data_IF_099526071513
#
_entry.id   IF_099526071513
#
_cell.length_a   1.000
_cell.length_b   1.000
_cell.length_c   1.000
_cell.angle_alpha   90.00
_cell.angle_beta   90.00
_cell.angle_gamma   90.00
#
_symmetry.space_group_name_H-M   'P 1'
#
loop_
_entity.id
_entity.type
_entity.pdbx_description
1 polymer ?
#
# COMPACT_ATOMS: atom_id res chain seq x y z
N UNK A 1 -39.13 40.43 -22.56
CA UNK A 1 -38.67 38.75 -22.02
C UNK A 1 -38.82 38.25 -21.41
N UNK A 2 -39.51 36.80 -21.95
CA UNK A 2 -40.08 35.75 -21.03
C UNK A 2 -39.15 35.07 -20.69
N UNK A 3 -39.38 34.15 -20.03
CA UNK A 3 -38.54 32.76 -19.09
C UNK A 3 -38.85 31.43 -19.90
N UNK A 4 -37.66 30.87 -19.80
CA UNK A 4 -37.94 29.34 -19.60
C UNK A 4 -36.78 28.72 -19.15
N UNK A 5 -36.52 28.04 -18.33
CA UNK A 5 -36.06 27.51 -17.18
C UNK A 5 -36.51 26.14 -17.91
N UNK A 6 -35.15 25.33 -18.26
CA UNK A 6 -35.31 23.58 -18.68
C UNK A 6 -34.29 22.90 -17.62
N UNK A 7 -34.35 22.34 -16.67
CA UNK A 7 -34.16 21.45 -16.02
C UNK A 7 -34.38 20.36 -16.32
N UNK A 8 -33.21 19.60 -16.64
CA UNK A 8 -33.13 18.02 -16.72
C UNK A 8 -32.41 17.83 -15.68
N UNK A 9 -33.32 17.48 -14.79
CA UNK A 9 -32.91 16.16 -13.53
C UNK A 9 -33.12 14.87 -14.68
N UNK A 10 -31.91 14.59 -14.68
CA UNK A 10 -32.15 12.84 -15.36
C UNK A 10 -31.43 12.33 -13.92
N UNK A 11 -32.68 11.84 -13.48
CA UNK A 11 -31.99 10.48 -12.34
C UNK A 11 -32.08 9.66 -13.33
N UNK A 12 -30.71 8.89 -13.26
CA UNK A 12 -29.74 7.73 -13.14
C UNK A 12 -30.21 6.77 -11.50
N UNK A 13 -30.85 6.45 -11.51
CA UNK A 13 -30.63 5.07 -10.74
C UNK A 13 -29.72 4.36 -10.69
N UNK A 14 -28.84 4.52 -10.41
CA UNK A 14 -27.27 3.47 -10.19
C UNK A 14 -27.33 3.08 -8.83
N UNK A 15 -28.86 2.33 -8.51
CA UNK A 15 -28.30 1.45 -7.25
C UNK A 15 -27.76 0.73 -7.16
N UNK A 16 -26.09 0.81 -7.82
CA UNK A 16 -24.55 0.02 -7.34
C UNK A 16 -25.10 0.36 -5.71
N UNK A 17 -25.00 -0.79 -5.17
CA UNK A 17 -24.10 -1.20 -3.72
C UNK A 17 -22.66 -0.66 -4.15
N UNK A 18 -22.31 0.39 -3.77
CA UNK A 18 -20.71 0.81 -3.43
C UNK A 18 -20.77 0.04 -2.82
N UNK A 19 -19.74 -0.84 -2.39
CA UNK A 19 -19.38 -1.59 -1.38
C UNK A 19 -18.56 -0.11 -0.87
N UNK A 20 -18.80 0.78 -0.36
CA UNK A 20 -17.72 1.61 0.59
C UNK A 20 -16.52 0.84 1.32
N UNK A 21 -15.43 0.60 0.49
CA UNK A 21 -14.35 -0.03 1.05
C UNK A 21 -14.71 0.80 2.57
N UNK A 22 -14.66 0.27 3.27
CA UNK A 22 -14.54 0.45 4.91
C UNK A 22 -13.30 1.06 5.29
N UNK A 23 -13.05 2.10 5.39
CA UNK A 23 -12.01 3.02 5.71
C UNK A 23 -11.09 2.24 6.72
N UNK A 24 -10.01 1.62 6.88
CA UNK A 24 -9.12 1.22 7.90
C UNK A 24 -9.30 2.18 8.79
N UNK A 25 -9.48 1.49 10.30
CA UNK A 25 -9.60 2.07 11.29
C UNK A 25 -8.39 1.03 12.43
N UNK A 26 -8.08 2.50 12.74
CA UNK A 26 -6.82 1.81 13.59
C UNK A 26 -7.17 2.00 14.90
N UNK A 27 -7.43 1.06 15.68
CA UNK A 27 -7.14 1.30 17.25
C UNK A 27 -6.06 1.24 18.03
N UNK A 28 -5.37 2.63 18.02
CA UNK A 28 -3.92 2.95 18.41
C UNK A 28 -4.60 4.52 19.39
N UNK A 29 -2.93 4.57 19.73
CA UNK A 29 -2.90 5.75 20.91
C UNK A 29 -2.66 6.70 19.67
N UNK A 30 -2.87 7.86 20.31
CA UNK A 30 -2.59 9.10 19.23
C UNK A 30 -0.81 8.80 18.83
N UNK A 31 -0.22 8.80 19.82
CA UNK A 31 1.46 8.78 19.60
C UNK A 31 1.22 7.12 18.56
N UNK A 32 0.02 6.09 18.80
CA UNK A 32 0.57 5.14 17.94
C UNK A 32 -0.11 5.57 16.21
N UNK A 33 -1.13 6.54 15.91
CA UNK A 33 -1.23 7.14 14.74
C UNK A 33 -0.49 7.95 14.31
N UNK A 34 0.52 8.72 15.50
CA UNK A 34 1.51 9.49 14.45
C UNK A 34 2.84 8.47 14.32
N UNK A 35 3.34 7.53 14.57
CA UNK A 35 4.10 6.53 14.70
C UNK A 35 3.47 5.98 13.13
N UNK A 36 2.14 5.33 12.86
CA UNK A 36 1.77 5.24 11.29
C UNK A 36 1.92 6.01 10.66
N UNK A 37 1.62 7.55 10.49
CA UNK A 37 1.66 8.38 9.56
C UNK A 37 2.84 8.63 9.36
N UNK A 38 3.85 8.80 10.32
CA UNK A 38 5.27 8.86 9.89
C UNK A 38 5.93 7.80 9.58
N UNK A 39 5.20 6.40 9.84
CA UNK A 39 6.01 5.44 8.68
C UNK A 39 5.13 5.51 7.27
N UNK A 40 4.24 5.57 7.12
CA UNK A 40 3.99 5.84 5.85
C UNK A 40 4.45 7.08 4.60
N UNK A 41 4.44 8.36 5.23
CA UNK A 41 5.02 9.37 4.91
C UNK A 41 6.70 8.85 4.54
N UNK A 42 7.40 8.31 5.45
CA UNK A 42 8.74 7.45 5.31
C UNK A 42 8.66 6.48 4.60
N UNK A 43 7.72 6.10 4.11
CA UNK A 43 7.95 5.07 3.05
C UNK A 43 7.64 5.73 1.92
N UNK A 44 6.28 6.82 1.66
CA UNK A 44 6.49 7.23 0.36
C UNK A 44 7.65 7.92 -0.19
N UNK A 45 8.18 8.71 0.94
CA UNK A 45 9.81 9.36 0.36
C UNK A 45 10.87 8.47 -0.17
N UNK A 46 11.03 7.85 0.79
CA UNK A 46 11.88 6.13 0.26
C UNK A 46 11.06 5.36 -1.12
N UNK A 47 10.17 5.36 -1.41
CA UNK A 47 9.71 5.00 -2.52
C UNK A 47 9.66 5.79 -3.75
N UNK A 48 9.94 6.93 -3.69
CA UNK A 48 9.97 8.10 -4.89
C UNK A 48 11.79 8.22 -4.86
N UNK A 49 12.40 7.92 -3.85
CA UNK A 49 13.87 8.29 -3.78
C UNK A 49 14.74 6.74 -4.53
N UNK A 50 13.84 5.54 -4.48
CA UNK A 50 14.01 4.46 -4.80
C UNK A 50 13.71 4.25 -6.20
N UNK A 51 12.71 4.74 -6.70
CA UNK A 51 11.86 5.15 -7.87
C UNK A 51 12.64 5.49 -8.90
N UNK A 52 13.74 6.95 -7.98
CA UNK A 52 14.14 7.34 -9.09
C UNK A 52 15.79 7.33 -8.94
N UNK A 53 15.92 6.20 -8.89
CA UNK A 53 17.43 5.26 -8.79
C UNK A 53 18.28 6.00 -7.52
N UNK A 54 17.63 7.00 -6.75
CA UNK A 54 18.61 8.23 -6.07
C UNK A 54 19.04 6.97 -4.78
N UNK A 55 18.46 6.06 -4.44
CA UNK A 55 18.64 4.77 -3.08
C UNK A 55 18.28 3.29 -3.91
N UNK A 56 18.98 2.46 -2.92
CA UNK A 56 18.68 0.95 -2.96
C UNK A 56 17.63 1.04 -2.16
N UNK A 57 16.87 -0.63 -2.36
CA UNK A 57 15.79 -0.69 -1.67
C UNK A 57 15.55 -0.99 -0.38
N UNK A 58 17.03 -1.24 0.71
CA UNK A 58 17.45 -1.55 1.20
C UNK A 58 16.25 -1.63 2.92
N UNK A 59 16.70 -0.38 2.93
CA UNK A 59 15.72 0.76 3.72
C UNK A 59 14.15 1.03 3.24
N UNK A 60 13.87 1.13 2.19
CA UNK A 60 12.28 1.01 2.08
C UNK A 60 12.05 -0.41 2.54
N UNK A 61 12.06 -1.39 1.97
CA UNK A 61 11.88 -2.89 2.09
C UNK A 61 11.71 -2.87 4.04
N UNK A 62 12.33 -2.43 4.66
CA UNK A 62 12.75 -2.27 6.36
C UNK A 62 11.37 -1.57 6.87
N UNK A 63 11.56 -0.40 5.83
CA UNK A 63 10.03 0.23 6.49
C UNK A 63 8.86 -0.03 6.57
N UNK A 64 8.41 -0.61 5.15
CA UNK A 64 7.14 -1.48 4.45
C UNK A 64 6.56 -2.21 5.54
N UNK A 65 7.64 -3.19 5.89
CA UNK A 65 7.80 -4.22 6.70
C UNK A 65 7.37 -3.46 8.26
N UNK A 66 8.16 -2.47 8.77
CA UNK A 66 7.47 -1.96 10.03
C UNK A 66 5.95 -1.39 9.79
N UNK A 67 5.73 -0.69 8.95
CA UNK A 67 4.16 -0.35 8.58
C UNK A 67 3.49 -1.02 8.74
N UNK A 68 3.83 -2.53 7.80
CA UNK A 68 3.18 -3.62 7.78
C UNK A 68 2.58 -3.96 9.18
N UNK A 69 3.79 -4.65 9.89
CA UNK A 69 3.60 -4.72 11.33
C UNK A 69 2.78 -4.01 12.46
N UNK A 70 3.17 -2.90 12.41
CA UNK A 70 1.87 -1.70 12.84
C UNK A 70 0.93 -1.61 12.68
N UNK A 71 0.73 -1.71 11.25
CA UNK A 71 -1.11 -1.78 10.81
C UNK A 71 -1.86 -3.05 10.87
N UNK A 72 -1.23 -4.24 11.13
CA UNK A 72 -1.90 -5.78 11.45
C UNK A 72 -2.20 -6.02 12.46
N UNK A 73 -1.25 -4.94 13.82
CA UNK A 73 -1.51 -4.90 15.24
C UNK A 73 -2.70 -4.01 15.69
N UNK A 74 -2.69 -2.69 14.87
CA UNK A 74 -3.49 -1.53 15.12
C UNK A 74 -4.84 -2.07 14.74
N UNK A 75 -5.40 -2.70 14.19
CA UNK A 75 -6.54 -3.16 13.30
C UNK A 75 -7.34 -4.40 13.73
N UNK A 76 -8.42 -4.18 13.73
CA UNK A 76 -9.33 -5.69 13.76
C UNK A 76 -9.06 -6.52 12.96
N UNK A 77 -9.23 -7.92 13.51
CA UNK A 77 -8.84 -8.96 12.88
C UNK A 77 -9.60 -9.35 11.31
N UNK A 78 -10.65 -8.96 11.56
CA UNK A 78 -11.23 -8.71 9.94
C UNK A 78 -10.71 -7.85 9.19
N UNK A 79 -9.81 -6.93 9.33
CA UNK A 79 -9.02 -5.96 8.68
C UNK A 79 -7.89 -6.40 8.56
N UNK A 80 -7.37 -7.38 8.89
CA UNK A 80 -5.82 -7.78 9.09
C UNK A 80 -5.89 -8.32 7.40
N UNK A 81 -6.60 -9.15 6.47
CA UNK A 81 -6.17 -9.37 4.97
C UNK A 81 -5.92 -7.92 4.67
N UNK A 82 -6.96 -6.80 4.54
CA UNK A 82 -6.69 -5.57 3.73
C UNK A 82 -5.56 -4.94 4.17
N UNK A 83 -4.89 -4.82 5.54
CA UNK A 83 -3.53 -4.79 5.15
C UNK A 83 -1.94 -5.77 4.79
N UNK A 84 -2.64 -6.85 4.86
CA UNK A 84 -2.14 -7.91 4.17
C UNK A 84 -1.70 -7.71 2.86
N UNK A 85 -2.80 -7.53 1.84
CA UNK A 85 -2.95 -7.06 0.71
C UNK A 85 -2.63 -5.77 0.21
N UNK A 86 -2.39 -4.94 0.93
CA UNK A 86 -1.80 -3.63 0.82
C UNK A 86 0.24 -3.85 0.75
N UNK A 87 0.53 -4.95 1.76
CA UNK A 87 1.62 -4.97 1.98
C UNK A 87 2.14 -5.96 0.97
N UNK A 88 1.62 -6.76 0.53
CA UNK A 88 2.00 -7.59 -1.00
C UNK A 88 1.84 -6.42 -2.06
N UNK A 89 0.76 -5.96 -2.17
CA UNK A 89 0.84 -4.54 -3.27
C UNK A 89 2.33 -4.04 -3.34
N UNK A 90 2.62 -3.18 -2.25
CA UNK A 90 3.89 -2.54 -2.40
C UNK A 90 4.87 -3.64 -2.58
N UNK A 91 4.79 -4.46 -2.13
CA UNK A 91 6.47 -5.41 -2.16
C UNK A 91 6.64 -5.82 -3.44
N UNK A 92 5.39 -6.12 -4.05
CA UNK A 92 5.21 -6.41 -6.23
C UNK A 92 5.40 -4.87 -6.73
N UNK A 93 5.22 -3.76 -6.25
CA UNK A 93 5.39 -2.87 -6.91
C UNK A 93 7.47 -2.52 -6.97
N UNK A 94 7.78 -2.43 -5.66
CA UNK A 94 9.26 -2.80 -5.14
C UNK A 94 9.93 -3.63 -5.82
N UNK A 95 9.70 -4.86 -6.22
CA UNK A 95 10.41 -5.51 -7.18
C UNK A 95 10.29 -5.49 -8.90
N UNK A 96 9.21 -5.07 -9.12
CA UNK A 96 9.27 -4.68 -10.44
C UNK A 96 9.64 -3.42 -10.97
N UNK A 97 9.99 -2.58 -9.70
CA UNK A 97 11.27 -1.33 -10.19
C UNK A 97 12.58 -2.14 -9.94
N UNK A 98 12.74 -2.95 -9.33
CA UNK A 98 14.37 -4.02 -9.18
C UNK A 98 14.25 -4.37 -10.38
N UNK A 99 13.86 -5.47 -11.07
CA UNK A 99 13.76 -5.77 -12.48
C UNK A 99 14.18 -4.50 -13.38
N UNK A 100 13.37 -3.41 -13.61
CA UNK A 100 13.82 -2.13 -14.27
C UNK A 100 15.14 -1.78 -14.02
N UNK A 101 15.48 -1.17 -12.93
CA UNK A 101 17.02 -0.74 -12.40
C UNK A 101 18.11 -2.09 -12.94
N UNK A 102 17.85 -3.21 -12.50
CA UNK A 102 18.59 -4.07 -12.67
C UNK A 102 18.96 -4.43 -14.55
N UNK A 103 17.62 -4.14 -15.30
CA UNK A 103 18.17 -4.47 -17.33
C UNK A 103 18.50 -3.31 -17.20
N UNK A 104 18.39 -1.76 -16.60
CA UNK A 104 19.02 -0.87 -17.17
C UNK A 104 20.60 -0.62 -16.61
N UNK A 105 21.01 -1.43 -15.89
CA UNK A 105 22.32 -1.30 -15.03
C UNK A 105 21.95 -0.26 -14.20
N UNK A 106 21.20 0.18 -13.28
CA UNK A 106 21.38 1.35 -12.08
C UNK A 106 21.07 0.34 -11.46
N UNK A 107 20.22 -0.95 -11.07
CA UNK A 107 20.42 -1.57 -10.11
C UNK A 107 21.16 -2.79 -9.65
N UNK A 108 21.05 -3.47 -9.10
CA UNK A 108 22.18 -4.87 -8.69
C UNK A 108 21.41 -6.20 -8.88
N UNK A 109 21.93 -7.32 -8.74
CA UNK A 109 21.39 -8.06 -8.74
C UNK A 109 21.11 -9.32 -7.21
N UNK A 110 21.89 -8.43 -6.65
CA UNK A 110 21.10 -8.13 -4.77
C UNK A 110 20.25 -7.59 -4.51
N UNK A 111 19.90 -6.29 -5.29
CA UNK A 111 18.46 -5.76 -4.82
C UNK A 111 17.46 -6.53 -4.85
N UNK A 112 17.78 -7.25 -6.57
CA UNK A 112 16.44 -8.16 -6.80
C UNK A 112 16.17 -9.22 -6.13
N UNK A 113 16.59 -9.71 -5.58
CA UNK A 113 17.08 -10.92 -4.62
C UNK A 113 16.28 -10.53 -3.51
N UNK A 114 16.77 -9.48 -2.73
CA UNK A 114 15.96 -8.61 -1.46
C UNK A 114 14.36 -7.84 -1.65
N UNK A 115 14.50 -8.07 -2.75
CA UNK A 115 13.21 -7.34 -3.72
C UNK A 115 12.23 -8.56 -3.49
N UNK A 116 12.79 -9.34 -3.97
CA UNK A 116 11.84 -10.89 -4.28
C UNK A 116 11.54 -11.50 -3.01
N UNK A 117 12.17 -11.40 -2.25
CA UNK A 117 12.43 -12.05 -0.61
C UNK A 117 11.06 -11.29 0.40
N UNK A 118 11.63 -10.18 -0.47
CA UNK A 118 10.04 -9.81 0.45
C UNK A 118 8.89 -9.86 -0.20
N UNK A 119 8.68 -9.93 -1.32
CA UNK A 119 7.47 -9.95 -2.03
C UNK A 119 6.96 -11.57 -1.85
N UNK A 120 8.13 -12.45 -1.55
CA UNK A 120 7.64 -13.55 -1.01
C UNK A 120 7.17 -13.96 0.36
N UNK A 121 7.80 -12.94 1.30
CA UNK A 121 7.07 -12.81 2.55
C UNK A 121 5.84 -12.16 2.50
N UNK A 122 5.51 -11.07 1.98
CA UNK A 122 4.08 -10.59 2.14
C UNK A 122 3.21 -11.80 1.12
N UNK A 123 3.67 -12.28 0.22
CA UNK A 123 2.42 -13.32 0.23
C UNK A 123 2.42 -14.55 1.06
N UNK A 124 3.52 -15.18 1.55
CA UNK A 124 3.58 -16.06 3.04
C UNK A 124 2.39 -15.51 3.86
N UNK A 125 2.53 -14.04 4.48
CA UNK A 125 1.73 -13.12 5.03
C UNK A 125 0.25 -13.27 5.16
N UNK A 126 0.20 -13.28 3.33
CA UNK A 126 -1.47 -12.91 3.22
C UNK A 126 -1.90 -14.08 3.47
N UNK A 127 -1.14 -15.45 2.80
CA UNK A 127 -1.79 -16.39 2.80
C UNK A 127 -1.99 -16.69 4.70
N UNK A 128 -1.33 -16.07 5.32
CA UNK A 128 -1.57 -16.74 7.02
C UNK A 128 -2.85 -16.13 6.97
N UNK A 129 -2.89 -14.61 6.90
CA UNK A 129 -4.01 -13.86 7.46
C UNK A 129 -5.29 -14.71 6.79
N UNK A 130 -5.24 -14.88 5.62
CA UNK A 130 -6.09 -16.07 5.06
C UNK A 130 -6.66 -17.22 5.32
N UNK A 131 -5.89 -17.70 5.98
CA UNK A 131 -6.60 -19.27 6.74
C UNK A 131 -6.71 -18.80 8.11
N UNK A 132 -6.97 -17.89 8.55
CA UNK A 132 -7.39 -17.57 9.67
C UNK A 132 -9.57 -17.41 9.64
#
# INVERSE_FOLDING_TARGET
MVLLAMTFAFTANSDEPTEEKSALSFNTSDIGKELLDTLADSYELRFQEYRSGRSGPARLLEINRELYEQQRESVAADQRLIVAEQFLARAKEINAIAEIHLKHGTGTRMDLLDTRASQLRATIELENVAAL
#
